data_IF_973639685568
#
_entry.id   IF_973639685568
#
_cell.length_a   1.000
_cell.length_b   1.000
_cell.length_c   1.000
_cell.angle_alpha   90.00
_cell.angle_beta   90.00
_cell.angle_gamma   90.00
#
_symmetry.space_group_name_H-M   'P 1'
#
loop_
_entity.id
_entity.type
_entity.pdbx_description
1 polymer ?
#
# COMPACT_ATOMS: atom_id res chain seq x y z
N UNK A 1 31.52 -49.70 21.99
CA UNK A 1 31.69 -49.67 21.36
C UNK A 1 33.04 -49.50 20.72
N UNK A 2 33.95 -49.51 20.01
CA UNK A 2 34.89 -48.31 18.79
C UNK A 2 34.31 -48.27 17.89
N UNK A 3 34.75 -47.17 16.83
CA UNK A 3 35.68 -46.09 16.55
C UNK A 3 35.21 -44.52 16.25
N UNK A 4 35.60 -43.64 16.06
CA UNK A 4 36.97 -43.17 16.53
C UNK A 4 37.79 -42.60 15.16
N UNK A 5 38.05 -41.47 14.22
CA UNK A 5 39.00 -40.87 14.10
C UNK A 5 38.73 -39.32 14.25
N UNK A 6 39.54 -38.04 14.21
CA UNK A 6 40.79 -37.85 14.55
C UNK A 6 41.11 -37.58 12.99
N UNK A 7 41.94 -36.14 12.29
CA UNK A 7 41.81 -34.81 13.48
C UNK A 7 42.23 -33.71 11.84
N UNK A 8 41.65 -32.86 11.95
CA UNK A 8 41.15 -31.70 12.44
C UNK A 8 42.71 -31.01 12.82
N UNK A 9 42.99 -30.22 11.88
CA UNK A 9 44.37 -29.47 11.85
C UNK A 9 44.27 -28.04 11.08
N UNK A 10 44.31 -26.48 11.41
CA UNK A 10 45.83 -26.68 12.29
C UNK A 10 45.09 -24.56 12.23
N UNK A 11 46.26 -24.03 13.55
CA UNK A 11 45.93 -22.66 13.66
C UNK A 11 47.23 -21.49 13.82
N UNK A 12 46.66 -20.57 13.50
CA UNK A 12 47.65 -18.81 14.43
C UNK A 12 49.54 -19.39 14.84
N UNK A 13 49.42 -18.16 14.15
CA UNK A 13 50.66 -16.69 15.16
C UNK A 13 51.20 -15.69 14.48
N UNK A 14 51.01 -14.56 15.93
CA UNK A 14 52.16 -13.78 15.99
C UNK A 14 52.21 -12.76 14.80
N UNK A 15 52.37 -11.62 15.41
CA UNK A 15 53.27 -10.19 14.91
C UNK A 15 54.53 -9.76 15.86
N UNK A 16 55.67 -9.99 14.39
CA UNK A 16 56.91 -9.21 15.12
C UNK A 16 57.40 -8.23 14.22
N UNK A 17 58.45 -7.48 14.61
CA UNK A 17 58.64 -5.90 14.15
C UNK A 17 60.56 -6.14 13.55
N UNK A 18 60.89 -5.44 12.37
CA UNK A 18 62.01 -5.08 12.03
C UNK A 18 62.85 -6.15 11.21
N UNK A 19 63.88 -6.12 10.67
CA UNK A 19 65.07 -4.57 10.90
C UNK A 19 64.95 -4.21 9.12
N UNK A 20 66.07 -3.33 8.85
CA UNK A 20 66.53 -3.11 7.88
C UNK A 20 67.98 -3.09 7.75
N UNK A 21 68.67 -3.57 6.44
CA UNK A 21 70.06 -3.03 6.00
C UNK A 21 70.24 -3.78 4.58
N UNK A 22 70.99 -3.21 3.71
CA UNK A 22 72.18 -2.64 3.92
C UNK A 22 72.09 -1.47 2.37
N UNK A 23 72.79 -0.35 2.05
CA UNK A 23 74.00 -0.01 2.28
C UNK A 23 75.21 -0.91 0.93
N UNK A 24 75.56 0.17 0.37
CA UNK A 24 76.61 1.12 0.74
C UNK A 24 77.17 1.56 -0.06
N UNK A 25 78.34 2.72 0.06
CA UNK A 25 78.24 3.86 -1.05
C UNK A 25 78.20 5.21 -0.84
N UNK A 26 79.02 6.13 0.19
CA UNK A 26 80.07 6.83 -0.32
C UNK A 26 80.40 6.97 -1.44
N UNK A 27 81.07 8.66 -1.39
CA UNK A 27 81.90 9.62 -0.43
C UNK A 27 81.96 10.50 -0.44
N UNK A 28 82.22 11.84 0.73
CA UNK A 28 83.17 12.95 0.88
C UNK A 28 82.86 14.09 -0.16
N UNK A 29 83.35 14.74 1.01
CA UNK A 29 83.71 16.53 0.42
C UNK A 29 82.07 17.81 0.25
N UNK A 30 82.57 18.48 1.76
CA UNK A 30 83.40 19.41 1.93
C UNK A 30 82.88 20.78 1.11
N UNK A 31 82.79 21.96 2.45
CA UNK A 31 82.49 22.99 2.12
C UNK A 31 81.94 23.87 0.52
N UNK A 32 81.03 24.73 1.01
CA UNK A 32 81.14 26.41 0.64
C UNK A 32 81.13 26.72 -0.57
N UNK A 33 80.82 28.09 -1.28
CA UNK A 33 80.78 28.91 -1.87
C UNK A 33 81.10 28.63 -3.18
N UNK A 34 80.20 29.76 -4.35
CA UNK A 34 79.32 30.92 -4.15
C UNK A 34 78.71 31.42 -5.09
N UNK A 35 77.77 32.37 -5.26
CA UNK A 35 77.14 32.78 -6.49
C UNK A 35 77.54 32.40 -7.51
N UNK A 36 77.34 33.15 -8.93
CA UNK A 36 75.72 33.09 -9.55
C UNK A 36 76.14 33.31 -10.77
N UNK A 37 75.04 33.25 -11.25
CA UNK A 37 74.93 34.14 -12.42
C UNK A 37 74.43 33.98 -14.19
N UNK A 38 73.12 33.90 -13.79
CA UNK A 38 71.93 33.91 -14.90
C UNK A 38 72.40 33.52 -16.79
N UNK A 39 71.51 33.50 -17.12
CA UNK A 39 70.76 33.65 -18.61
C UNK A 39 71.65 31.83 -19.10
N UNK A 40 70.54 31.56 -20.23
CA UNK A 40 69.12 31.78 -21.31
C UNK A 40 69.11 30.80 -21.88
N UNK A 41 67.74 30.61 -21.83
CA UNK A 41 67.09 29.82 -23.36
C UNK A 41 66.40 28.92 -23.16
N UNK A 42 65.36 28.65 -23.30
CA UNK A 42 64.34 27.73 -24.34
C UNK A 42 64.20 26.21 -24.46
N UNK A 43 62.81 25.99 -24.43
CA UNK A 43 62.52 24.31 -24.79
C UNK A 43 62.42 23.61 -24.38
N UNK A 44 61.46 22.20 -24.59
CA UNK A 44 60.52 22.29 -25.08
C UNK A 44 59.37 21.59 -24.88
N UNK A 45 58.03 21.80 -24.56
CA UNK A 45 56.79 21.01 -24.33
C UNK A 45 56.01 20.28 -23.47
N UNK A 46 55.27 19.29 -23.41
CA UNK A 46 54.23 19.80 -22.97
C UNK A 46 53.32 18.70 -22.27
N UNK A 47 53.31 18.66 -20.46
CA UNK A 47 52.79 17.43 -19.80
C UNK A 47 52.02 17.73 -18.76
N UNK A 48 51.17 18.54 -19.27
CA UNK A 48 49.64 18.92 -17.51
C UNK A 48 48.22 18.80 -17.68
N UNK A 49 47.70 18.89 -19.23
CA UNK A 49 46.62 19.66 -19.71
C UNK A 49 45.21 18.46 -19.58
N UNK A 50 45.38 17.38 -19.07
CA UNK A 50 44.16 15.82 -19.13
C UNK A 50 43.82 15.47 -18.41
N UNK A 51 43.41 16.41 -16.96
CA UNK A 51 43.50 15.94 -15.54
C UNK A 51 41.98 16.57 -15.35
N UNK A 52 41.66 17.79 -15.75
CA UNK A 52 40.90 18.60 -15.77
C UNK A 52 39.84 18.93 -16.20
N UNK A 53 39.49 17.68 -16.96
CA UNK A 53 37.95 18.46 -17.84
C UNK A 53 36.85 17.48 -17.12
N UNK A 54 37.62 16.11 -16.54
CA UNK A 54 35.98 15.26 -15.69
C UNK A 54 35.67 16.13 -14.44
N UNK A 55 36.41 16.87 -13.69
CA UNK A 55 35.83 17.79 -12.56
C UNK A 55 34.22 18.78 -12.94
N UNK A 56 34.39 19.20 -14.24
CA UNK A 56 33.62 19.62 -15.09
C UNK A 56 32.32 18.51 -15.44
N UNK A 57 32.69 17.75 -16.12
CA UNK A 57 31.50 16.71 -16.19
C UNK A 57 31.06 16.45 -14.97
N UNK A 58 31.90 15.72 -13.69
CA UNK A 58 31.12 15.31 -12.85
C UNK A 58 30.37 16.30 -11.79
N UNK A 59 30.45 17.49 -12.05
CA UNK A 59 29.79 18.49 -11.57
C UNK A 59 28.35 18.59 -12.50
N UNK A 60 28.58 18.78 -13.21
CA UNK A 60 27.29 18.60 -14.64
C UNK A 60 26.63 17.70 -14.48
N UNK A 61 27.08 16.74 -14.46
CA UNK A 61 26.21 15.15 -13.66
C UNK A 61 25.58 15.32 -12.26
N UNK A 62 25.88 15.79 -11.70
CA UNK A 62 25.18 15.52 -9.84
C UNK A 62 24.55 17.03 -10.38
N UNK A 63 24.86 18.31 -11.33
CA UNK A 63 23.60 18.88 -11.02
C UNK A 63 22.53 19.09 -11.80
N UNK A 64 22.60 18.03 -13.19
CA UNK A 64 21.39 17.03 -13.58
C UNK A 64 20.50 16.20 -13.20
N UNK A 65 21.72 15.40 -12.48
CA UNK A 65 20.78 14.35 -10.83
C UNK A 65 20.00 14.91 -10.05
N UNK A 66 20.61 15.89 -9.57
CA UNK A 66 20.09 16.53 -8.32
C UNK A 66 18.83 17.01 -8.55
N UNK A 67 18.82 18.02 -9.88
CA UNK A 67 17.23 18.54 -10.39
C UNK A 67 16.46 17.73 -11.03
N UNK A 68 16.88 16.90 -11.73
CA UNK A 68 16.35 15.75 -11.86
C UNK A 68 15.33 14.82 -10.21
N UNK A 69 15.70 14.79 -9.49
CA UNK A 69 15.35 13.97 -8.29
C UNK A 69 14.61 15.43 -7.72
N UNK A 70 15.07 16.66 -7.76
CA UNK A 70 14.07 17.52 -7.16
C UNK A 70 12.63 17.72 -7.98
N UNK A 71 12.58 17.55 -9.43
CA UNK A 71 11.52 17.37 -10.46
C UNK A 71 11.08 16.43 -9.91
N UNK A 72 11.53 15.26 -9.89
CA UNK A 72 10.89 13.84 -9.43
C UNK A 72 10.47 13.97 -7.84
N UNK A 73 10.62 14.40 -7.16
CA UNK A 73 9.71 14.96 -5.60
C UNK A 73 8.95 16.21 -6.23
N UNK A 74 8.81 16.95 -6.86
CA UNK A 74 8.15 17.95 -7.17
C UNK A 74 6.98 17.63 -7.47
N UNK A 75 6.68 16.30 -8.49
CA UNK A 75 5.83 15.47 -9.25
C UNK A 75 5.07 14.51 -8.26
N UNK A 76 6.07 13.78 -7.77
CA UNK A 76 5.36 12.54 -6.40
C UNK A 76 5.09 13.50 -6.08
N UNK A 77 5.07 14.57 -5.13
CA UNK A 77 4.06 15.72 -4.30
C UNK A 77 2.72 16.01 -5.17
N UNK A 78 2.75 16.05 -6.07
CA UNK A 78 1.68 16.30 -6.76
C UNK A 78 0.54 15.14 -7.35
N UNK A 79 1.16 14.07 -7.50
CA UNK A 79 0.78 13.01 -7.96
C UNK A 79 0.10 11.57 -6.59
N UNK A 80 0.76 12.31 -5.53
CA UNK A 80 0.85 11.88 -3.63
C UNK A 80 -0.36 12.52 -3.23
N UNK A 81 -1.12 13.57 -3.52
CA UNK A 81 -1.96 13.64 -2.78
C UNK A 81 -3.57 13.55 -2.79
N UNK A 82 -4.00 12.73 -3.84
CA UNK A 82 -4.95 11.55 -3.64
C UNK A 82 -5.00 10.45 -4.51
N UNK A 83 -3.70 9.53 -3.64
CA UNK A 83 -4.20 7.84 -4.27
C UNK A 83 -3.60 7.05 -3.29
N UNK A 84 -3.70 7.27 -2.00
CA UNK A 84 -3.87 6.60 -0.62
C UNK A 84 -5.02 6.37 0.25
N UNK A 85 -4.79 5.78 1.11
CA UNK A 85 -5.76 5.80 2.22
C UNK A 85 -6.02 6.70 3.06
N UNK A 86 -5.36 7.92 3.38
CA UNK A 86 -4.89 8.49 3.99
C UNK A 86 -5.83 9.87 3.51
N UNK A 87 -4.90 10.11 1.99
CA UNK A 87 -5.51 11.10 1.35
C UNK A 87 -6.78 11.22 0.40
N UNK A 88 -7.36 9.86 0.00
CA UNK A 88 -8.76 9.30 -0.32
C UNK A 88 -8.07 9.03 -2.15
N UNK A 89 -8.70 8.35 -2.90
CA UNK A 89 -8.37 7.87 -4.17
C UNK A 89 -9.31 8.74 -5.21
N UNK A 90 -8.83 9.03 -6.50
CA UNK A 90 -9.49 9.74 -7.11
C UNK A 90 -11.01 9.18 -7.65
N UNK A 91 -11.44 7.97 -7.39
CA UNK A 91 -12.16 7.30 -7.60
C UNK A 91 -13.52 7.67 -6.30
N UNK A 92 -13.36 8.16 -5.74
CA UNK A 92 -14.01 8.09 -4.69
C UNK A 92 -15.04 9.76 -4.96
N UNK A 93 -16.15 9.66 -4.16
CA UNK A 93 -16.76 10.86 -4.51
C UNK A 93 -16.17 12.10 -3.92
N UNK A 94 -15.72 13.10 -4.92
CA UNK A 94 -14.19 14.31 -4.80
C UNK A 94 -15.36 15.29 -3.74
N UNK A 95 -16.74 15.76 -3.87
CA UNK A 95 -17.50 16.68 -2.61
C UNK A 95 -16.98 16.24 -1.35
N UNK A 96 -17.50 14.82 -1.37
CA UNK A 96 -17.38 14.31 0.54
C UNK A 96 -16.16 13.55 0.51
N UNK A 97 -15.06 13.96 0.38
CA UNK A 97 -13.72 13.56 0.68
C UNK A 97 -13.22 14.04 2.08
N UNK A 98 -13.47 15.50 2.07
CA UNK A 98 -12.97 16.70 2.95
C UNK A 98 -14.02 16.01 4.69
N UNK A 99 -14.84 15.39 4.54
CA UNK A 99 -15.73 14.54 5.89
C UNK A 99 -15.30 13.13 5.88
N UNK A 100 -14.62 12.48 5.16
CA UNK A 100 -14.08 11.33 5.32
C UNK A 100 -12.65 11.26 6.41
N UNK A 101 -12.30 10.62 7.30
CA UNK A 101 -11.56 10.44 8.29
C UNK A 101 -11.02 9.13 8.50
N UNK A 102 -10.03 8.64 8.69
CA UNK A 102 -9.77 7.29 9.04
C UNK A 102 -9.84 7.35 10.80
N UNK A 103 -10.45 6.20 11.46
CA UNK A 103 -10.19 5.86 12.47
C UNK A 103 -10.05 4.51 13.24
N UNK A 104 -8.74 4.59 13.77
CA UNK A 104 -8.59 3.07 14.53
C UNK A 104 -9.95 2.50 15.62
N UNK A 105 -10.51 1.82 14.95
CA UNK A 105 -11.39 1.18 15.86
C UNK A 105 -11.09 -0.58 16.83
N UNK A 106 -11.17 -0.85 17.45
CA UNK A 106 -11.09 -2.22 18.14
C UNK A 106 -12.12 -3.29 17.06
N UNK A 107 -11.55 -4.29 16.48
CA UNK A 107 -12.80 -5.35 15.94
C UNK A 107 -13.02 -6.08 17.21
N UNK A 108 -14.41 -7.01 16.30
CA UNK A 108 -15.19 -7.61 17.71
C UNK A 108 -15.60 -8.42 16.39
N UNK A 109 -16.20 -9.89 17.01
CA UNK A 109 -16.73 -10.69 16.58
C UNK A 109 -15.66 -12.21 16.53
N UNK A 110 -15.25 -12.56 17.30
CA UNK A 110 -14.63 -13.54 17.96
C UNK A 110 -15.60 -14.45 18.68
N UNK A 111 -15.35 -15.89 17.67
CA UNK A 111 -16.34 -16.53 18.15
C UNK A 111 -16.37 -17.26 19.66
N UNK A 112 -17.06 -17.74 20.94
CA UNK A 112 -16.31 -18.38 21.80
C UNK A 112 -17.82 -19.69 21.72
N UNK A 113 -17.32 -20.71 22.68
CA UNK A 113 -17.77 -21.67 23.16
C UNK A 113 -18.34 -21.36 24.83
N UNK A 114 -19.67 -21.24 25.16
CA UNK A 114 -20.10 -20.78 26.40
C UNK A 114 -20.43 -22.28 27.47
N UNK A 115 -20.55 -21.51 28.70
CA UNK A 115 -20.43 -23.02 29.82
C UNK A 115 -22.16 -23.34 29.38
N UNK A 116 -22.78 -23.62 28.49
CA UNK A 116 -23.65 -24.41 28.22
C UNK A 116 -23.63 -24.82 26.97
N UNK A 117 -22.31 -24.85 25.95
CA UNK A 117 -21.92 -25.57 24.87
C UNK A 117 -22.27 -24.76 23.68
N UNK A 118 -22.72 -23.88 23.63
CA UNK A 118 -23.40 -22.74 22.48
C UNK A 118 -22.71 -21.47 22.00
N UNK A 119 -22.05 -21.98 20.91
CA UNK A 119 -21.80 -20.71 20.10
C UNK A 119 -22.28 -19.50 20.34
N UNK A 120 -21.17 -18.38 21.11
CA UNK A 120 -21.77 -17.23 21.11
C UNK A 120 -20.47 -15.98 19.97
N UNK A 121 -20.70 -14.89 19.56
CA UNK A 121 -20.34 -13.96 18.66
C UNK A 121 -20.12 -12.65 19.82
N UNK A 122 -18.63 -12.51 20.68
CA UNK A 122 -18.50 -11.66 21.21
C UNK A 122 -18.29 -10.45 20.32
N UNK A 123 -19.38 -9.37 20.23
CA UNK A 123 -19.59 -8.33 19.77
C UNK A 123 -19.31 -6.89 20.95
N UNK A 124 -18.83 -5.55 20.32
CA UNK A 124 -19.04 -4.78 21.30
C UNK A 124 -20.38 -4.14 21.77
N UNK A 125 -20.39 -4.03 23.56
CA UNK A 125 -21.72 -3.78 23.71
C UNK A 125 -22.31 -2.38 23.76
N UNK A 126 -21.47 -1.57 22.69
CA UNK A 126 -21.93 -0.19 22.84
C UNK A 126 -22.15 0.34 21.83
N UNK A 127 -21.53 -0.79 20.57
CA UNK A 127 -22.33 -0.46 19.07
C UNK A 127 -22.79 -0.80 18.63
N UNK A 128 -23.12 -0.61 17.22
CA UNK A 128 -25.18 -0.76 16.51
C UNK A 128 -25.00 -2.46 16.02
N UNK A 129 -25.99 -2.93 16.39
CA UNK A 129 -25.79 -4.42 16.19
C UNK A 129 -26.72 -4.68 14.34
N UNK A 130 -25.65 -5.10 13.77
CA UNK A 130 -26.18 -5.19 12.05
C UNK A 130 -26.37 -6.68 12.13
N UNK A 131 -26.10 -7.81 12.87
CA UNK A 131 -26.35 -8.99 12.86
C UNK A 131 -27.06 -10.15 13.95
N UNK A 132 -27.17 -10.94 13.31
CA UNK A 132 -28.02 -11.88 14.57
C UNK A 132 -29.36 -11.84 14.05
N UNK A 133 -30.30 -12.31 15.38
CA UNK A 133 -31.62 -12.66 15.22
C UNK A 133 -32.64 -11.31 14.67
N UNK A 134 -33.63 -11.17 14.03
CA UNK A 134 -34.14 -9.61 13.73
C UNK A 134 -35.21 -9.11 14.84
N UNK A 135 -34.91 -7.72 14.70
CA UNK A 135 -35.04 -6.66 16.16
C UNK A 135 -35.55 -5.82 15.51
N UNK A 136 -36.67 -4.89 16.07
CA UNK A 136 -37.08 -3.49 15.33
C UNK A 136 -35.62 -1.98 15.08
N UNK A 137 -34.73 -1.90 16.67
CA UNK A 137 -33.76 -1.66 16.34
C UNK A 137 -32.20 -2.19 15.91
N UNK A 138 -32.60 -3.15 15.39
CA UNK A 138 -31.24 -3.84 13.86
C UNK A 138 -31.91 -3.16 12.84
N UNK A 139 -33.18 -3.13 12.91
CA UNK A 139 -33.81 -2.44 11.12
C UNK A 139 -33.58 -0.93 11.12
N UNK A 140 -34.01 -0.50 12.00
CA UNK A 140 -33.56 1.26 12.20
C UNK A 140 -31.89 1.61 12.11
N UNK A 141 -31.33 0.58 13.07
CA UNK A 141 -29.79 1.00 12.54
C UNK A 141 -29.33 0.20 11.42
N UNK A 142 -29.94 -0.26 10.07
CA UNK A 142 -29.60 -0.81 9.11
C UNK A 142 -30.07 0.86 8.34
N UNK A 143 -31.02 1.12 8.55
CA UNK A 143 -31.72 1.85 7.57
C UNK A 143 -31.43 3.44 8.10
N UNK A 144 -30.98 3.63 8.94
CA UNK A 144 -29.33 4.57 9.25
C UNK A 144 -28.35 4.27 8.49
N UNK A 145 -28.00 2.90 8.38
CA UNK A 145 -26.40 2.85 7.82
C UNK A 145 -26.59 2.28 6.49
N UNK A 146 -27.69 2.13 5.85
CA UNK A 146 -28.17 2.36 4.23
C UNK A 146 -28.04 3.54 4.04
N UNK A 147 -29.07 4.06 4.28
CA UNK A 147 -29.90 5.87 3.87
C UNK A 147 -30.29 5.89 2.95
N UNK A 148 -30.93 7.18 2.53
CA UNK A 148 -31.52 7.44 1.08
C UNK A 148 -30.42 7.93 0.24
N UNK A 149 -30.75 8.36 -0.95
CA UNK A 149 -29.87 8.95 -1.59
C UNK A 149 -28.96 10.45 -1.11
N UNK A 150 -27.95 10.75 -1.69
CA UNK A 150 -26.97 11.72 -1.32
C UNK A 150 -27.11 13.13 -2.34
N UNK A 151 -27.86 13.93 -1.77
CA UNK A 151 -28.01 15.71 -2.34
C UNK A 151 -26.68 15.82 -2.95
N UNK A 152 -26.54 16.38 -4.19
CA UNK A 152 -25.44 17.51 -4.26
C UNK A 152 -26.09 18.77 -4.61
N UNK A 153 -25.17 19.65 -4.89
CA UNK A 153 -25.57 20.68 -5.41
C UNK A 153 -24.66 20.41 -7.30
N UNK A 154 -24.93 21.57 -7.88
CA UNK A 154 -24.88 21.28 -9.27
C UNK A 154 -23.15 21.30 -9.43
N UNK A 155 -22.76 22.31 -8.84
CA UNK A 155 -20.93 22.15 -8.66
C UNK A 155 -20.48 21.10 -8.23
N UNK A 156 -21.27 19.98 -7.59
CA UNK A 156 -20.73 19.08 -6.87
C UNK A 156 -20.83 17.90 -7.47
N UNK A 157 -22.06 17.83 -8.53
CA UNK A 157 -22.91 16.91 -9.67
C UNK A 157 -21.61 16.84 -10.56
N UNK A 158 -21.32 18.20 -10.90
CA UNK A 158 -20.12 18.17 -12.31
C UNK A 158 -18.87 17.59 -12.33
N UNK A 159 -18.58 17.60 -10.58
CA UNK A 159 -17.09 16.40 -10.05
C UNK A 159 -17.34 14.95 -10.00
N UNK A 160 -18.52 14.78 -10.28
CA UNK A 160 -18.94 13.11 -9.92
C UNK A 160 -18.79 12.12 -11.72
N UNK A 161 -17.52 11.34 -11.65
CA UNK A 161 -16.88 10.56 -12.69
C UNK A 161 -18.00 9.53 -12.98
N UNK A 162 -19.49 9.61 -12.70
CA UNK A 162 -20.46 8.51 -12.83
C UNK A 162 -21.91 8.80 -13.28
N UNK A 163 -22.88 8.65 -13.11
CA UNK A 163 -24.52 8.81 -13.13
C UNK A 163 -24.83 9.66 -11.97
N UNK A 164 -25.62 11.21 -12.31
CA UNK A 164 -25.75 11.94 -11.36
C UNK A 164 -27.48 11.61 -11.93
N UNK A 165 -28.65 11.38 -10.99
CA UNK A 165 -29.65 10.99 -10.86
C UNK A 165 -30.15 13.39 -10.79
N UNK A 166 -31.13 13.52 -12.15
CA UNK A 166 -31.47 15.05 -11.96
C UNK A 166 -32.63 15.33 -11.63
N UNK A 167 -33.40 15.38 -10.63
CA UNK A 167 -34.83 15.47 -10.45
C UNK A 167 -34.82 17.19 -10.30
N UNK A 168 -35.93 17.85 -11.50
CA UNK A 168 -36.03 19.11 -11.32
C UNK A 168 -34.86 20.49 -11.12
N UNK A 169 -33.68 19.93 -11.20
CA UNK A 169 -32.77 20.93 -10.47
C UNK A 169 -32.09 19.90 -8.91
N UNK A 170 -32.83 18.76 -8.39
CA UNK A 170 -31.97 18.28 -7.27
C UNK A 170 -30.82 17.03 -8.02
N UNK A 171 -29.63 17.28 -7.82
CA UNK A 171 -28.91 16.57 -8.13
C UNK A 171 -28.45 14.99 -7.13
N UNK A 172 -28.58 14.48 -7.40
CA UNK A 172 -28.78 12.88 -6.04
C UNK A 172 -27.61 11.47 -6.96
N UNK A 173 -27.08 11.39 -5.51
CA UNK A 173 -25.86 10.17 -6.44
C UNK A 173 -26.22 8.78 -5.11
N UNK A 174 -25.99 7.85 -5.64
CA UNK A 174 -25.48 6.63 -4.28
C UNK A 174 -24.09 6.19 -4.69
N UNK A 175 -23.50 6.26 -3.85
CA UNK A 175 -22.49 5.46 -3.52
C UNK A 175 -22.25 4.52 -3.46
N UNK A 176 -21.48 3.31 -4.51
CA UNK A 176 -21.35 2.20 -4.59
C UNK A 176 -21.66 1.42 -3.20
N UNK A 177 -21.16 1.53 -2.20
CA UNK A 177 -21.08 0.82 -0.85
C UNK A 177 -22.40 1.21 -0.30
N UNK A 178 -23.14 2.35 -0.84
CA UNK A 178 -24.66 2.56 -0.23
C UNK A 178 -25.46 1.37 -0.78
N UNK A 179 -25.21 1.16 -2.04
CA UNK A 179 -25.48 0.59 -3.01
C UNK A 179 -25.83 -0.89 -2.21
N UNK A 180 -24.86 -1.08 -2.04
CA UNK A 180 -24.09 -2.84 -1.83
C UNK A 180 -24.70 -3.14 -0.08
N UNK A 181 -24.79 -2.27 0.63
CA UNK A 181 -25.44 -2.03 2.07
C UNK A 181 -26.93 -2.53 1.95
N UNK A 182 -27.48 -1.77 0.97
CA UNK A 182 -29.00 -1.96 0.84
C UNK A 182 -29.23 -3.29 0.48
N UNK A 183 -28.28 -3.88 -0.62
CA UNK A 183 -28.54 -5.34 -1.02
C UNK A 183 -28.68 -6.09 0.26
N UNK A 184 -27.03 -6.30 0.78
CA UNK A 184 -26.87 -7.00 1.73
C UNK A 184 -28.30 -6.74 2.97
N UNK A 185 -28.57 -5.81 3.13
CA UNK A 185 -30.25 -5.66 4.34
C UNK A 185 -31.07 -6.41 3.07
N UNK A 186 -31.71 -6.05 2.31
CA UNK A 186 -32.30 -7.15 1.28
C UNK A 186 -32.42 -8.36 1.65
N UNK A 187 -31.03 -9.33 1.48
CA UNK A 187 -30.37 -10.16 1.64
C UNK A 187 -30.64 -11.16 2.85
N UNK A 188 -30.37 -9.82 4.17
CA UNK A 188 -30.58 -10.03 5.44
C UNK A 188 -32.02 -10.45 5.74
N UNK A 189 -33.09 -9.51 5.48
CA UNK A 189 -34.47 -9.36 5.47
C UNK A 189 -34.65 -11.25 5.39
N UNK A 190 -34.56 -11.15 4.03
CA UNK A 190 -34.73 -12.72 2.96
C UNK A 190 -34.46 -14.20 3.29
N UNK A 191 -33.61 -13.52 4.53
CA UNK A 191 -32.99 -14.89 5.07
C UNK A 191 -33.83 -15.12 6.75
N UNK A 192 -34.89 -14.18 6.61
CA UNK A 192 -36.04 -14.07 8.22
C UNK A 192 -37.04 -14.47 7.36
N UNK A 193 -37.50 -15.22 6.51
CA UNK A 193 -38.92 -15.58 5.80
C UNK A 193 -40.39 -15.23 6.88
N UNK A 194 -40.43 -15.47 8.33
CA UNK A 194 -41.14 -15.43 8.76
C UNK A 194 -41.28 -14.36 10.00
N UNK A 195 -40.06 -13.11 9.91
CA UNK A 195 -40.09 -12.44 10.05
C UNK A 195 -40.26 -11.07 9.15
N UNK A 196 -40.37 -11.11 8.46
CA UNK A 196 -40.36 -10.49 7.38
C UNK A 196 -40.84 -11.04 6.17
N UNK A 197 -42.42 -11.34 5.69
CA UNK A 197 -43.14 -12.32 5.13
C UNK A 197 -43.10 -11.00 3.62
N UNK A 198 -43.42 -10.46 4.02
CA UNK A 198 -44.06 -8.92 2.41
C UNK A 198 -42.71 -8.88 1.33
N UNK A 199 -41.25 -9.00 1.91
CA UNK A 199 -40.08 -8.91 0.97
C UNK A 199 -40.22 -9.89 -0.43
N UNK A 200 -41.27 -10.95 -0.19
CA UNK A 200 -40.88 -12.06 -1.43
C UNK A 200 -42.32 -11.05 -2.36
N UNK A 201 -43.44 -10.04 -2.11
CA UNK A 201 -43.67 -9.80 -2.90
C UNK A 201 -43.32 -9.14 -4.33
N UNK A 202 -43.55 -9.80 -5.43
CA UNK A 202 -43.37 -8.98 -6.79
C UNK A 202 -44.55 -7.71 -6.75
N UNK A 203 -43.66 -6.38 -6.86
CA UNK A 203 -44.04 -5.55 -6.97
C UNK A 203 -43.85 -4.43 -8.03
N UNK A 204 -44.78 -4.20 -8.78
CA UNK A 204 -44.13 -3.25 -10.18
C UNK A 204 -43.43 -1.91 -10.33
N UNK A 205 -42.86 -1.78 -9.33
CA UNK A 205 -41.95 -0.60 -9.03
C UNK A 205 -40.74 -1.14 -8.01
N UNK A 206 -40.87 -2.07 -7.85
CA UNK A 206 -39.33 -2.95 -7.20
C UNK A 206 -38.61 -3.82 -8.58
N UNK A 207 -37.19 -3.64 -7.71
CA UNK A 207 -36.64 -4.94 -8.99
C UNK A 207 -36.92 -6.04 -8.30
N UNK A 208 -37.07 -7.33 -8.87
CA UNK A 208 -37.22 -8.63 -8.56
C UNK A 208 -36.29 -8.65 -7.73
N UNK A 209 -36.70 -10.07 -6.96
CA UNK A 209 -35.54 -10.37 -6.55
C UNK A 209 -34.28 -10.95 -7.26
N UNK A 210 -34.78 -11.90 -7.91
CA UNK A 210 -33.69 -12.33 -9.30
C UNK A 210 -32.51 -11.01 -9.80
N UNK A 211 -33.25 -9.91 -10.03
CA UNK A 211 -32.69 -8.62 -10.34
C UNK A 211 -31.52 -8.09 -9.57
N UNK A 212 -32.24 -8.27 -7.81
CA UNK A 212 -31.49 -7.59 -7.24
C UNK A 212 -30.16 -8.61 -6.91
N UNK A 213 -30.04 -9.73 -7.10
CA UNK A 213 -28.95 -10.67 -6.85
C UNK A 213 -28.02 -10.23 -7.86
N UNK A 214 -28.51 -10.43 -8.79
CA UNK A 214 -28.06 -10.40 -10.69
C UNK A 214 -26.97 -8.85 -10.82
N UNK A 215 -27.55 -7.86 -10.20
CA UNK A 215 -26.50 -6.81 -9.79
C UNK A 215 -25.59 -6.20 -9.01
N UNK A 216 -26.12 -6.95 -8.21
CA UNK A 216 -25.26 -7.13 -6.80
C UNK A 216 -23.47 -7.98 -7.04
N UNK A 217 -23.87 -8.72 -7.51
CA UNK A 217 -22.38 -9.63 -7.44
C UNK A 217 -21.79 -9.49 -8.98
N UNK A 218 -21.18 -8.27 -9.08
CA UNK A 218 -20.71 -8.15 -9.96
C UNK A 218 -19.12 -8.70 -10.45
N UNK A 219 -18.88 -9.26 -11.16
CA UNK A 219 -17.29 -10.23 -11.40
C UNK A 219 -17.97 -11.51 -10.67
N UNK A 220 -19.20 -12.12 -10.32
CA UNK A 220 -18.92 -13.44 -9.44
C UNK A 220 -18.59 -14.71 -10.02
N UNK A 221 -18.83 -14.76 -11.32
CA UNK A 221 -18.19 -15.94 -12.19
C UNK A 221 -16.94 -15.97 -12.41
N UNK A 222 -15.93 -14.89 -12.14
CA UNK A 222 -14.63 -14.46 -11.85
C UNK A 222 -14.22 -14.93 -10.52
N UNK A 223 -14.70 -14.68 -9.81
CA UNK A 223 -14.46 -14.93 -7.91
C UNK A 223 -14.39 -16.56 -7.81
N UNK A 224 -15.85 -17.10 -8.92
CA UNK A 224 -15.73 -18.07 -8.33
C UNK A 224 -14.71 -19.25 -9.52
N UNK A 225 -14.39 -18.86 -10.76
CA UNK A 225 -13.99 -19.40 -11.90
C UNK A 225 -12.18 -19.50 -10.79
N UNK A 226 -12.09 -18.41 -10.36
CA UNK A 226 -10.62 -18.25 -9.24
C UNK A 226 -10.58 -19.13 -7.93
N UNK A 227 -12.12 -19.10 -7.29
CA UNK A 227 -12.03 -20.31 -6.01
C UNK A 227 -11.94 -21.81 -6.76
N UNK A 228 -12.68 -22.29 -7.49
CA UNK A 228 -12.15 -23.66 -8.43
C UNK A 228 -11.31 -23.94 -9.08
N UNK A 229 -10.67 -23.08 -9.59
CA UNK A 229 -9.13 -23.09 -9.81
C UNK A 229 -8.26 -23.50 -8.88
N UNK A 230 -8.31 -23.14 -7.51
CA UNK A 230 -7.78 -23.72 -6.21
C UNK A 230 -8.48 -24.94 -5.66
N UNK A 231 -9.44 -25.49 -5.78
CA UNK A 231 -10.14 -26.69 -4.84
C UNK A 231 -9.60 -28.00 -5.79
N UNK A 232 -9.22 -27.50 -7.13
CA UNK A 232 -8.25 -28.75 -7.48
C UNK A 232 -6.78 -29.09 -6.81
N UNK A 233 -6.47 -27.94 -6.00
CA UNK A 233 -5.44 -27.85 -4.98
C UNK A 233 -5.24 -28.30 -3.29
N UNK A 234 -6.29 -28.76 -2.99
CA UNK A 234 -6.78 -28.95 -1.65
C UNK A 234 -6.92 -30.92 -1.49
N UNK A 235 -6.42 -31.94 -2.74
CA UNK A 235 -6.53 -33.11 -1.84
C UNK A 235 -5.84 -33.53 -1.23
N UNK A 236 -6.97 -33.46 0.24
CA UNK A 236 -5.97 -33.56 1.58
C UNK A 236 -4.70 -35.03 1.52
N UNK A 237 -3.55 -34.84 1.77
CA UNK A 237 -2.68 -35.70 1.78
C UNK A 237 -3.07 -37.19 2.41
N UNK A 238 -3.52 -38.55 2.28
CA UNK A 238 -4.16 -39.43 2.95
C UNK A 238 -3.78 -39.77 4.17
N UNK A 239 -4.55 -40.26 5.04
CA UNK A 239 -4.79 -40.65 6.16
C UNK A 239 -3.16 -41.95 6.03
N UNK A 240 -2.08 -41.78 7.01
CA UNK A 240 -1.11 -42.58 7.18
C UNK A 240 -0.32 -42.70 8.58
#
# INVERSE_FOLDING_TARGET
MFKALREKIGPSKDEVQSTSSQSDGETEGFLSSEKELKSTVNNTTPKLRRLWDNALLWRITTFFFALALFISLLEGWKVGYRNDYETGFRTELQPATSAINIRKKKFWGGIIVNETNQFEVILDPSDKRYTGHPTPQMDEDWDILVGGYVPLSQEEAEQVQGGVTNDGGKFNVVPTVRHNLHCVNYLRKVAYDKWYPVIHEERDNIPLFTQHVEHTCRDYEAIMGWQDSREGSWTIADEH
#
